data_IF_359759343979
#
_entry.id   IF_359759343979
#
_cell.length_a   1.000
_cell.length_b   1.000
_cell.length_c   1.000
_cell.angle_alpha   90.00
_cell.angle_beta   90.00
_cell.angle_gamma   90.00
#
_symmetry.space_group_name_H-M   'P 1'
#
loop_
_entity.id
_entity.type
_entity.pdbx_description
1 polymer ?
#
# COMPACT_ATOMS: atom_id res chain seq x y z
N UNK A 1 10.44 53.58 21.07
CA UNK A 1 9.69 52.53 21.78
C UNK A 1 10.80 51.39 21.67
N UNK A 2 11.40 50.94 22.49
CA UNK A 2 12.24 49.96 22.23
C UNK A 2 11.80 49.06 22.91
N UNK A 3 11.61 47.80 21.56
CA UNK A 3 11.50 45.89 21.83
C UNK A 3 12.28 45.52 21.57
N UNK A 4 13.19 44.76 22.16
CA UNK A 4 14.26 44.08 21.70
C UNK A 4 14.30 42.25 20.75
N UNK A 5 15.31 42.21 20.21
CA UNK A 5 15.93 40.97 19.36
C UNK A 5 16.14 40.16 20.33
N UNK A 6 15.87 38.99 19.98
CA UNK A 6 16.36 38.10 20.75
C UNK A 6 17.53 37.25 19.50
N UNK A 7 18.87 37.47 20.34
CA UNK A 7 19.62 36.92 19.55
C UNK A 7 20.02 35.19 19.37
N UNK A 8 20.77 34.72 18.15
CA UNK A 8 21.26 33.52 18.23
C UNK A 8 22.46 33.68 18.75
N UNK A 9 22.57 31.95 19.64
CA UNK A 9 23.71 31.70 20.10
C UNK A 9 23.49 29.86 19.54
N UNK A 10 25.25 29.83 18.88
CA UNK A 10 25.53 28.71 18.33
C UNK A 10 26.93 27.71 19.43
N UNK A 11 26.54 26.61 18.95
CA UNK A 11 27.24 26.11 19.28
C UNK A 11 28.54 25.70 20.73
N UNK A 12 28.78 24.82 21.27
CA UNK A 12 29.63 24.18 22.18
C UNK A 12 29.40 22.76 22.62
N UNK A 13 29.47 21.68 21.56
CA UNK A 13 29.45 20.52 22.74
C UNK A 13 30.24 19.31 21.69
N UNK A 14 31.72 19.20 21.84
CA UNK A 14 32.45 18.23 22.04
C UNK A 14 33.22 17.32 23.32
N UNK A 15 32.66 15.55 23.59
CA UNK A 15 33.11 14.99 24.44
C UNK A 15 32.89 13.55 23.66
N UNK A 16 34.79 13.16 23.48
CA UNK A 16 34.36 12.12 23.24
C UNK A 16 34.75 10.93 24.64
N UNK A 17 34.11 10.44 24.38
CA UNK A 17 34.47 8.99 25.41
C UNK A 17 34.29 7.04 24.75
N UNK A 18 35.50 7.04 24.91
CA UNK A 18 35.68 5.77 24.60
C UNK A 18 35.37 4.49 25.68
N UNK A 19 34.55 3.85 25.16
CA UNK A 19 34.47 2.86 26.34
C UNK A 19 35.05 1.32 25.91
N UNK A 20 36.29 0.89 26.50
CA UNK A 20 36.70 -0.18 26.31
C UNK A 20 35.72 -1.63 26.15
N UNK A 21 35.67 -2.18 25.38
CA UNK A 21 35.25 -3.64 24.97
C UNK A 21 36.11 -4.46 26.21
N UNK A 22 34.91 -5.00 26.90
CA UNK A 22 35.37 -6.47 27.70
C UNK A 22 34.72 -7.36 27.33
N UNK A 23 35.45 -8.40 26.72
CA UNK A 23 34.99 -9.87 26.47
C UNK A 23 34.29 -10.33 27.38
N UNK A 24 33.11 -11.08 27.38
CA UNK A 24 32.79 -12.07 28.18
C UNK A 24 32.36 -13.48 27.55
N UNK A 25 33.11 -14.14 27.53
CA UNK A 25 33.53 -15.68 27.03
C UNK A 25 32.27 -16.07 27.69
N UNK A 26 31.06 -16.46 26.96
CA UNK A 26 29.60 -17.47 27.17
C UNK A 26 30.36 -18.96 27.11
N UNK A 27 29.91 -19.74 27.91
CA UNK A 27 30.07 -20.59 28.10
C UNK A 27 28.91 -21.49 27.19
N UNK A 28 28.92 -22.57 26.46
CA UNK A 28 27.68 -22.93 26.10
C UNK A 28 27.08 -24.07 26.65
N UNK A 29 25.77 -23.99 26.62
CA UNK A 29 25.11 -24.21 27.43
C UNK A 29 24.96 -26.48 27.51
N UNK A 30 24.76 -26.97 28.72
CA UNK A 30 24.74 -28.48 28.86
C UNK A 30 23.53 -28.94 27.76
N UNK A 31 24.12 -29.93 27.12
CA UNK A 31 22.69 -30.78 26.67
C UNK A 31 22.11 -31.37 27.50
N UNK A 32 20.73 -31.25 27.24
CA UNK A 32 19.68 -31.94 28.02
C UNK A 32 19.80 -33.54 28.13
N UNK A 33 19.06 -33.94 29.33
CA UNK A 33 19.14 -35.35 29.32
C UNK A 33 18.23 -36.22 29.09
N UNK A 34 18.56 -36.72 28.22
CA UNK A 34 17.67 -38.36 27.56
C UNK A 34 16.89 -38.65 28.84
N UNK A 35 15.55 -38.37 28.82
CA UNK A 35 14.79 -39.42 29.19
C UNK A 35 13.59 -40.16 28.61
N UNK A 36 14.12 -41.44 29.29
CA UNK A 36 13.80 -42.68 29.02
C UNK A 36 12.29 -43.03 28.81
N UNK A 37 11.74 -43.14 27.77
CA UNK A 37 10.05 -43.16 27.00
C UNK A 37 10.15 -44.83 27.28
N UNK A 38 9.40 -45.05 27.92
CA UNK A 38 8.38 -46.23 27.98
C UNK A 38 7.71 -46.04 27.38
N UNK A 39 7.15 -47.37 26.62
CA UNK A 39 6.17 -47.61 25.48
C UNK A 39 5.17 -48.27 26.37
N UNK A 40 4.06 -47.40 26.12
CA UNK A 40 2.61 -47.95 26.03
C UNK A 40 1.97 -48.07 25.07
N UNK A 41 1.59 -48.72 24.45
CA UNK A 41 0.20 -49.54 23.19
C UNK A 41 -0.82 -48.60 23.59
N UNK A 42 -1.23 -47.25 23.30
CA UNK A 42 -2.88 -47.52 23.27
C UNK A 42 -3.43 -47.01 21.91
N UNK A 43 -4.75 -48.44 21.69
CA UNK A 43 -5.37 -48.49 20.30
C UNK A 43 -5.88 -46.95 19.83
N UNK A 44 -6.00 -46.97 18.26
CA UNK A 44 -5.93 -46.55 17.70
C UNK A 44 -7.78 -46.16 17.76
N UNK A 45 -8.72 -44.90 17.76
CA UNK A 45 -10.09 -44.93 17.66
C UNK A 45 -10.40 -44.67 16.03
N UNK A 46 -11.32 -45.06 15.28
CA UNK A 46 -11.62 -45.52 14.28
C UNK A 46 -12.18 -44.08 13.69
N UNK A 47 -12.54 -43.44 12.22
CA UNK A 47 -12.75 -42.13 12.20
C UNK A 47 -14.22 -42.27 11.70
N UNK A 48 -14.66 -41.05 12.05
CA UNK A 48 -16.13 -40.82 12.26
C UNK A 48 -16.28 -39.70 11.02
N UNK A 49 -16.62 -40.05 10.23
CA UNK A 49 -17.63 -40.00 8.85
C UNK A 49 -18.10 -38.30 9.13
N UNK A 50 -18.18 -37.46 9.84
CA UNK A 50 -18.94 -36.38 9.58
C UNK A 50 -19.72 -35.69 8.30
N UNK A 51 -20.85 -36.20 7.88
CA UNK A 51 -21.98 -35.37 6.66
C UNK A 51 -22.51 -34.22 7.12
N UNK A 52 -21.87 -33.06 6.27
CA UNK A 52 -22.10 -31.93 6.16
C UNK A 52 -23.53 -31.57 6.01
N UNK A 53 -24.37 -30.97 5.94
CA UNK A 53 -25.58 -30.87 5.45
C UNK A 53 -25.70 -29.78 4.27
N UNK A 54 -25.70 -29.83 2.71
CA UNK A 54 -25.81 -29.00 2.04
C UNK A 54 -27.31 -28.70 1.71
N UNK A 55 -27.25 -27.64 1.89
CA UNK A 55 -28.72 -26.56 2.19
C UNK A 55 -28.85 -25.13 2.39
N UNK A 56 -27.99 -24.25 1.74
CA UNK A 56 -28.57 -22.79 1.61
C UNK A 56 -28.70 -22.50 -0.03
N UNK A 57 -29.86 -22.28 -0.25
CA UNK A 57 -29.87 -21.61 -1.70
C UNK A 57 -29.08 -20.15 -1.99
N UNK A 58 -27.97 -19.64 -2.82
CA UNK A 58 -27.76 -18.60 -2.80
C UNK A 58 -28.76 -17.49 -3.31
N UNK A 59 -28.59 -15.83 -3.55
CA UNK A 59 -29.95 -14.89 -3.85
C UNK A 59 -28.62 -14.57 -5.05
N UNK A 60 -29.31 -14.15 -5.91
CA UNK A 60 -28.39 -13.97 -7.25
C UNK A 60 -28.62 -12.73 -7.57
N UNK A 61 -26.68 -13.09 -7.85
CA UNK A 61 -25.91 -11.72 -7.92
C UNK A 61 -26.39 -10.63 -9.06
N UNK A 62 -26.88 -9.54 -8.25
CA UNK A 62 -27.00 -8.45 -9.17
C UNK A 62 -25.62 -7.90 -10.14
N UNK A 63 -26.16 -8.44 -11.28
CA UNK A 63 -24.78 -7.61 -12.28
C UNK A 63 -24.56 -5.73 -11.78
N UNK A 64 -23.42 -5.28 -11.11
CA UNK A 64 -23.48 -3.88 -11.56
C UNK A 64 -22.75 -3.90 -12.76
N UNK A 65 -23.66 -3.03 -13.29
CA UNK A 65 -23.46 -2.59 -14.92
C UNK A 65 -22.13 -1.21 -14.64
N UNK A 66 -21.22 -1.61 -15.61
CA UNK A 66 -19.85 -0.38 -15.97
C UNK A 66 -21.03 0.79 -16.17
N UNK A 67 -20.89 1.72 -14.96
CA UNK A 67 -21.14 3.20 -15.94
C UNK A 67 -19.69 3.84 -15.66
N UNK A 68 -19.10 4.12 -17.43
CA UNK A 68 -17.72 4.64 -17.48
C UNK A 68 -18.70 6.04 -17.70
N UNK A 69 -18.33 7.18 -16.51
CA UNK A 69 -19.29 8.42 -16.67
C UNK A 69 -17.69 9.55 -17.29
N UNK A 70 -17.86 9.89 -18.74
CA UNK A 70 -17.07 11.24 -18.89
C UNK A 70 -16.68 12.17 -18.48
N UNK A 71 -15.79 12.69 -17.95
CA UNK A 71 -15.32 13.67 -16.91
C UNK A 71 -15.11 14.94 -17.91
N UNK A 72 -16.83 15.74 -18.69
CA UNK A 72 -16.41 16.70 -19.50
C UNK A 72 -16.17 17.98 -18.46
N UNK A 73 -14.79 18.91 -18.79
CA UNK A 73 -14.74 19.95 -17.83
C UNK A 73 -15.42 20.97 -18.41
N UNK A 74 -15.97 21.54 -17.06
CA UNK A 74 -17.33 22.92 -17.13
C UNK A 74 -16.54 24.04 -16.47
N UNK A 75 -15.29 24.48 -16.82
CA UNK A 75 -14.99 25.91 -16.51
C UNK A 75 -15.81 27.10 -16.34
N UNK A 76 -16.77 27.45 -15.47
CA UNK A 76 -17.39 28.22 -15.37
C UNK A 76 -16.35 29.33 -14.67
N UNK A 77 -16.32 30.42 -15.81
CA UNK A 77 -15.43 32.09 -15.39
C UNK A 77 -16.75 33.12 -16.22
N UNK A 78 -17.14 33.45 -15.15
CA UNK A 78 -18.36 34.55 -15.32
C UNK A 78 -17.88 35.98 -14.37
N UNK A 79 -17.03 36.95 -15.30
CA UNK A 79 -17.43 38.21 -15.37
C UNK A 79 -17.16 39.17 -16.37
N UNK A 80 -17.71 39.79 -17.05
CA UNK A 80 -17.91 40.98 -17.57
C UNK A 80 -16.88 42.27 -17.87
N UNK A 81 -16.73 42.41 -19.03
CA UNK A 81 -16.20 43.87 -20.09
C UNK A 81 -15.45 44.20 -19.89
N UNK A 82 -14.49 45.26 -20.68
CA UNK A 82 -14.97 46.09 -21.52
C UNK A 82 -14.11 46.05 -23.00
N UNK A 83 -14.76 46.91 -23.72
CA UNK A 83 -14.15 47.54 -24.99
C UNK A 83 -14.41 46.38 -26.61
N UNK A 84 -14.88 47.02 -27.61
CA UNK A 84 -14.76 47.42 -28.24
C UNK A 84 -13.32 47.39 -29.28
N UNK A 85 -13.00 46.84 -30.23
CA UNK A 85 -12.57 47.36 -31.83
C UNK A 85 -12.64 46.16 -32.48
N UNK A 86 -12.46 47.08 -34.11
CA UNK A 86 -12.92 46.17 -35.00
C UNK A 86 -11.45 45.43 -35.58
N UNK A 87 -11.97 44.08 -35.90
CA UNK A 87 -10.98 42.96 -36.89
C UNK A 87 -10.98 43.69 -38.12
N UNK A 88 -9.62 43.88 -38.81
CA UNK A 88 -9.20 43.23 -40.84
C UNK A 88 -8.53 42.10 -40.78
N UNK A 89 -9.01 41.27 -41.42
CA UNK A 89 -8.49 40.50 -42.15
C UNK A 89 -7.74 40.61 -43.55
N UNK A 90 -7.59 39.72 -44.06
CA UNK A 90 -6.22 39.03 -44.19
C UNK A 90 -5.12 39.04 -45.19
N UNK A 91 -3.87 38.98 -44.99
CA UNK A 91 -2.63 39.38 -46.11
C UNK A 91 -2.61 38.05 -46.80
N UNK A 92 -2.57 36.97 -47.84
CA UNK A 92 -2.01 36.12 -48.11
C UNK A 92 -0.37 36.17 -48.43
N UNK A 93 0.37 35.05 -47.53
CA UNK A 93 1.65 35.02 -48.11
C UNK A 93 2.06 33.49 -48.75
N UNK A 94 1.79 33.73 -49.80
CA UNK A 94 1.99 32.62 -50.72
C UNK A 94 4.21 32.04 -50.79
N UNK A 95 3.77 31.16 -50.27
CA UNK A 95 5.18 30.45 -49.97
C UNK A 95 5.23 29.13 -51.23
N UNK A 96 5.44 29.08 -51.91
CA UNK A 96 6.15 27.85 -52.82
C UNK A 96 7.50 28.00 -52.21
N UNK A 97 7.63 26.19 -51.76
CA UNK A 97 8.71 25.67 -51.76
C UNK A 97 9.23 24.32 -52.22
N UNK A 98 9.94 24.37 -52.94
CA UNK A 98 10.01 23.05 -53.94
C UNK A 98 10.38 21.68 -53.15
N UNK A 99 10.07 20.73 -54.34
CA UNK A 99 9.90 19.40 -53.87
C UNK A 99 11.84 19.22 -54.25
N UNK A 100 12.81 18.87 -53.87
CA UNK A 100 13.79 17.97 -53.53
C UNK A 100 14.28 16.74 -52.69
N UNK A 101 12.99 15.74 -52.83
CA UNK A 101 13.92 14.57 -52.10
C UNK A 101 14.89 14.11 -53.07
N UNK A 102 15.81 13.17 -52.43
CA UNK A 102 17.17 12.50 -52.82
C UNK A 102 16.88 11.09 -53.38
N UNK A 103 17.43 10.60 -54.37
CA UNK A 103 16.61 9.30 -54.68
C UNK A 103 16.74 8.41 -53.36
N UNK A 104 16.10 7.31 -53.24
CA UNK A 104 15.86 5.93 -52.68
C UNK A 104 17.07 4.87 -53.28
N UNK A 105 18.34 5.29 -52.70
CA UNK A 105 19.70 3.74 -52.64
C UNK A 105 19.17 2.26 -51.94
N UNK A 106 17.79 2.07 -52.97
CA UNK A 106 17.72 0.46 -52.39
C UNK A 106 18.55 -0.61 -52.37
N UNK A 107 19.47 -0.50 -51.39
CA UNK A 107 20.46 -1.86 -51.29
C UNK A 107 20.77 -1.98 -50.05
N UNK A 108 20.19 -2.77 -49.18
CA UNK A 108 21.06 -3.44 -48.35
C UNK A 108 20.43 -4.60 -47.78
N UNK A 109 20.20 -5.64 -48.21
CA UNK A 109 19.76 -6.63 -47.36
C UNK A 109 20.79 -7.18 -46.50
N UNK A 110 20.23 -6.68 -44.97
CA UNK A 110 21.07 -7.68 -43.76
C UNK A 110 19.58 -8.00 -42.78
N UNK A 111 19.56 -9.77 -43.50
CA UNK A 111 18.63 -10.23 -42.90
C UNK A 111 19.46 -10.90 -41.85
N UNK A 112 18.87 -10.36 -40.75
CA UNK A 112 18.65 -10.85 -39.24
C UNK A 112 17.53 -11.78 -39.28
N UNK A 113 18.14 -13.46 -39.52
CA UNK A 113 17.53 -14.72 -39.81
C UNK A 113 17.04 -14.78 -38.81
N UNK A 114 15.36 -14.28 -38.50
CA UNK A 114 14.64 -15.09 -37.26
C UNK A 114 14.36 -16.85 -37.52
N UNK A 115 15.06 -17.45 -38.38
CA UNK A 115 14.78 -18.90 -38.60
C UNK A 115 14.80 -19.95 -37.13
N UNK A 116 15.16 -19.18 -36.26
CA UNK A 116 15.34 -20.35 -34.95
C UNK A 116 14.22 -20.30 -34.38
N UNK A 117 12.48 -19.80 -34.48
CA UNK A 117 11.38 -20.74 -34.15
C UNK A 117 10.73 -21.56 -35.53
N UNK A 118 11.23 -22.09 -36.16
CA UNK A 118 10.60 -23.40 -36.98
C UNK A 118 10.67 -24.41 -36.47
N UNK A 119 9.86 -24.60 -35.55
CA UNK A 119 8.89 -25.95 -34.73
C UNK A 119 8.11 -25.54 -33.60
N UNK A 120 8.03 -24.72 -33.27
CA UNK A 120 6.99 -24.13 -32.64
C UNK A 120 5.58 -23.96 -32.59
N UNK A 121 5.07 -25.07 -33.31
CA UNK A 121 3.31 -25.22 -33.48
C UNK A 121 2.74 -24.08 -32.72
N UNK A 122 2.61 -22.48 -33.13
CA UNK A 122 1.57 -21.56 -32.21
C UNK A 122 0.28 -22.51 -32.08
N UNK A 123 -0.35 -22.68 -31.06
CA UNK A 123 -1.25 -22.89 -30.67
C UNK A 123 -2.45 -22.16 -31.37
N UNK A 124 -3.44 -22.74 -32.43
CA UNK A 124 -4.43 -22.10 -32.98
C UNK A 124 -4.78 -21.03 -32.80
N UNK A 125 -5.19 -19.96 -33.17
CA UNK A 125 -6.07 -19.03 -32.81
C UNK A 125 -7.43 -19.07 -32.18
N UNK A 126 -8.33 -20.25 -32.41
CA UNK A 126 -9.33 -20.81 -31.65
C UNK A 126 -8.50 -21.60 -30.38
N UNK A 127 -7.86 -22.39 -30.36
CA UNK A 127 -7.27 -22.48 -28.69
C UNK A 127 -6.56 -20.91 -27.95
N UNK A 128 -6.51 -20.52 -28.41
CA UNK A 128 -5.95 -19.06 -27.33
C UNK A 128 -7.44 -18.29 -27.12
N UNK A 129 -8.24 -18.53 -27.84
CA UNK A 129 -9.52 -17.93 -26.97
C UNK A 129 -10.42 -18.93 -26.40
N UNK A 130 -10.01 -19.70 -25.68
CA UNK A 130 -10.75 -20.59 -24.76
C UNK A 130 -9.97 -19.76 -23.54
N UNK A 131 -10.83 -18.74 -23.24
CA UNK A 131 -10.43 -17.68 -22.07
C UNK A 131 -11.23 -18.31 -21.02
N UNK A 132 -11.15 -19.54 -20.30
CA UNK A 132 -11.44 -20.46 -19.51
C UNK A 132 -10.01 -19.92 -18.36
N UNK A 133 -10.89 -18.98 -17.72
CA UNK A 133 -9.94 -18.37 -16.66
C UNK A 133 -9.36 -20.06 -15.60
N UNK A 134 -8.06 -20.09 -15.75
CA UNK A 134 -7.49 -21.04 -14.86
C UNK A 134 -8.23 -21.29 -13.84
N UNK A 135 -8.67 -22.61 -13.18
CA UNK A 135 -9.01 -22.90 -12.33
C UNK A 135 -8.45 -22.21 -10.62
N UNK A 136 -7.28 -22.59 -10.82
CA UNK A 136 -6.73 -21.64 -9.60
C UNK A 136 -6.87 -20.02 -9.60
N UNK A 137 -6.93 -19.24 -10.59
CA UNK A 137 -7.17 -18.61 -10.69
C UNK A 137 -8.99 -17.75 -10.72
N UNK A 138 -9.73 -18.62 -10.68
CA UNK A 138 -11.38 -18.50 -10.42
C UNK A 138 -11.47 -19.01 -8.52
N UNK A 139 -10.85 -20.22 -8.25
CA UNK A 139 -10.49 -20.47 -6.58
C UNK A 139 -10.13 -18.96 -6.04
N UNK A 140 -9.18 -18.47 -6.61
CA UNK A 140 -8.54 -17.55 -5.99
C UNK A 140 -9.51 -16.31 -5.44
N UNK A 141 -10.81 -15.85 -6.69
CA UNK A 141 -11.64 -14.89 -6.81
C UNK A 141 -12.47 -15.21 -5.72
N UNK A 142 -12.91 -16.25 -5.62
CA UNK A 142 -13.73 -16.90 -5.02
C UNK A 142 -13.63 -16.90 -3.49
N UNK A 143 -12.22 -16.96 -3.06
CA UNK A 143 -11.19 -16.95 -1.71
C UNK A 143 -11.39 -15.61 -1.46
N UNK A 144 -11.07 -14.33 -2.42
CA UNK A 144 -11.04 -12.97 -2.02
C UNK A 144 -12.56 -12.33 -1.72
N UNK A 145 -12.98 -13.09 -2.56
CA UNK A 145 -14.51 -12.27 -2.21
C UNK A 145 -15.46 -13.15 -1.00
N UNK A 146 -14.95 -14.37 -0.80
CA UNK A 146 -15.36 -15.32 0.63
C UNK A 146 -14.78 -13.70 1.05
N UNK A 147 -12.99 -13.61 1.83
CA UNK A 147 -12.85 -12.56 2.60
C UNK A 147 -13.42 -11.61 2.87
N UNK A 148 -13.71 -10.56 1.62
CA UNK A 148 -14.51 -9.45 1.29
C UNK A 148 -15.71 -9.10 1.91
N UNK A 149 -16.57 -10.53 1.91
CA UNK A 149 -18.05 -10.68 2.28
C UNK A 149 -17.66 -10.74 4.10
N UNK A 150 -16.67 -11.24 4.44
CA UNK A 150 -16.67 -11.51 5.91
C UNK A 150 -16.54 -10.34 7.25
N UNK A 151 -15.54 -9.41 6.56
CA UNK A 151 -15.23 -7.78 7.12
C UNK A 151 -16.51 -7.06 6.64
N UNK A 152 -16.62 -6.02 7.69
CA UNK A 152 -17.65 -4.87 7.05
C UNK A 152 -17.17 -3.90 6.55
N UNK A 153 -17.36 -3.27 5.58
CA UNK A 153 -16.63 -2.01 4.83
C UNK A 153 -17.19 -0.59 4.70
N UNK A 154 -16.81 0.03 4.38
CA UNK A 154 -17.01 1.76 4.21
C UNK A 154 -18.05 2.22 5.28
N UNK A 155 -19.25 2.65 5.39
CA UNK A 155 -20.26 2.87 6.21
C UNK A 155 -21.01 1.81 7.31
N UNK A 156 -20.60 0.49 6.93
CA UNK A 156 -20.90 -0.46 7.36
C UNK A 156 -19.87 -0.52 8.98
N UNK A 157 -18.63 -0.34 8.32
CA UNK A 157 -17.42 -0.96 9.40
C UNK A 157 -17.41 0.63 10.18
N UNK A 158 -18.21 1.62 9.73
CA UNK A 158 -18.17 2.85 10.59
C UNK A 158 -19.49 2.74 11.62
N UNK A 159 -20.68 2.28 10.89
CA UNK A 159 -21.84 1.96 12.25
C UNK A 159 -21.62 0.99 13.14
N UNK A 160 -20.30 0.14 12.51
CA UNK A 160 -20.19 -1.46 13.67
C UNK A 160 -19.35 -1.11 14.78
N UNK A 161 -18.50 -0.03 14.13
CA UNK A 161 -17.29 0.92 15.31
C UNK A 161 -18.16 1.48 16.46
N UNK A 162 -19.04 2.21 16.15
CA UNK A 162 -19.71 3.27 17.23
C UNK A 162 -21.07 2.43 17.69
N UNK A 163 -21.00 1.11 17.40
CA UNK A 163 -21.92 0.26 18.37
C UNK A 163 -21.38 -0.31 19.00
N UNK A 164 -20.33 -1.01 18.36
CA UNK A 164 -18.76 -1.57 19.28
C UNK A 164 -18.80 -0.32 20.54
N UNK A 165 -18.01 0.89 20.49
CA UNK A 165 -17.83 1.77 21.53
C UNK A 165 -19.29 2.11 22.39
N UNK A 166 -20.06 1.89 21.67
CA UNK A 166 -21.73 2.13 23.01
C UNK A 166 -21.38 0.47 23.78
N UNK A 167 -21.41 0.13 23.23
CA UNK A 167 -21.42 -1.05 23.94
C UNK A 167 -20.72 -1.65 25.29
N UNK A 168 -18.79 -0.96 24.50
CA UNK A 168 -17.92 -0.72 25.38
C UNK A 168 -18.50 0.36 26.80
N UNK A 169 -18.72 0.70 26.07
CA UNK A 169 -19.46 2.39 27.18
C UNK A 169 -20.34 1.47 28.18
N UNK A 170 -21.21 0.80 27.73
CA UNK A 170 -22.35 0.06 28.53
C UNK A 170 -21.81 -1.15 29.65
N UNK A 171 -20.68 -1.96 28.51
CA UNK A 171 -20.16 -2.75 30.08
C UNK A 171 -19.65 -1.94 31.02
N UNK A 172 -18.90 -1.21 30.95
CA UNK A 172 -17.86 -0.56 31.23
C UNK A 172 -18.86 0.28 32.73
N UNK A 173 -20.16 0.87 32.09
CA UNK A 173 -20.94 1.49 33.34
C UNK A 173 -21.66 0.33 33.88
N UNK A 174 -21.98 -0.96 33.61
CA UNK A 174 -22.34 -2.22 34.39
C UNK A 174 -21.12 -2.72 35.39
N UNK A 175 -19.96 -2.80 34.98
CA UNK A 175 -18.88 -3.31 35.77
C UNK A 175 -18.73 -2.38 36.72
N UNK A 176 -18.75 -1.26 36.44
CA UNK A 176 -18.49 0.08 37.45
C UNK A 176 -19.56 0.03 39.08
N UNK A 177 -21.43 -0.22 38.49
CA UNK A 177 -22.05 -0.06 39.03
C UNK A 177 -22.09 -1.59 40.00
N UNK A 178 -21.25 -2.81 39.50
CA UNK A 178 -21.46 -4.20 40.12
C UNK A 178 -20.49 -3.91 41.13
N UNK A 179 -19.31 -3.24 40.90
CA UNK A 179 -18.02 -2.89 41.92
C UNK A 179 -18.46 -2.25 43.22
N UNK A 180 -19.07 -1.39 42.85
CA UNK A 180 -19.98 -0.68 43.92
C UNK A 180 -20.47 -0.64 45.20
N UNK A 181 -21.42 -1.79 44.59
CA UNK A 181 -22.74 -2.53 45.34
C UNK A 181 -22.18 -3.71 46.39
N UNK A 182 -20.99 -4.43 45.81
CA UNK A 182 -20.01 -5.47 46.75
C UNK A 182 -20.08 -5.04 47.92
N UNK A 183 -19.98 -3.71 48.34
CA UNK A 183 -19.35 -3.37 49.66
C UNK A 183 -20.44 -3.13 50.99
N UNK A 184 -21.76 -3.25 50.68
CA UNK A 184 -22.74 -2.88 51.62
C UNK A 184 -24.13 -3.72 52.26
N UNK A 185 -24.28 -4.60 50.78
CA UNK A 185 -25.73 -5.37 51.35
C UNK A 185 -25.72 -6.81 50.72
N UNK A 186 -24.51 -7.60 51.11
CA UNK A 186 -24.19 -8.81 50.71
C UNK A 186 -25.24 -9.49 50.62
N UNK A 187 -26.36 -9.66 51.71
CA UNK A 187 -27.35 -10.88 52.45
C UNK A 187 -28.42 -10.50 51.36
N UNK A 188 -28.84 -9.34 50.95
CA UNK A 188 -30.22 -9.65 50.34
C UNK A 188 -30.14 -9.79 48.65
N UNK A 189 -29.15 -9.54 48.21
CA UNK A 189 -28.59 -9.51 46.51
C UNK A 189 -28.61 -10.46 45.95
N UNK A 190 -28.59 -11.70 46.13
CA UNK A 190 -28.19 -12.93 45.42
C UNK A 190 -29.50 -13.37 44.45
N UNK A 191 -30.61 -12.72 44.18
CA UNK A 191 -31.32 -12.73 42.88
C UNK A 191 -31.09 -12.34 42.45
N UNK A 192 -30.28 -10.86 42.37
CA UNK A 192 -30.46 -9.77 41.24
C UNK A 192 -29.00 -10.19 40.44
N UNK A 193 -27.75 -10.62 41.09
CA UNK A 193 -26.31 -10.99 40.55
C UNK A 193 -26.72 -11.81 39.20
N UNK A 194 -27.77 -12.54 39.68
CA UNK A 194 -27.98 -13.83 38.20
C UNK A 194 -28.23 -12.85 36.92
N UNK A 195 -29.14 -12.13 37.06
CA UNK A 195 -29.80 -11.22 35.64
C UNK A 195 -28.21 -10.06 35.24
N UNK A 196 -27.64 -9.56 36.22
CA UNK A 196 -26.63 -8.99 35.66
C UNK A 196 -25.78 -9.70 35.05
N UNK A 197 -24.80 -10.66 35.94
CA UNK A 197 -24.43 -11.39 35.18
C UNK A 197 -24.77 -11.73 33.63
N UNK A 198 -26.11 -11.90 33.62
CA UNK A 198 -26.65 -12.98 32.12
C UNK A 198 -26.08 -11.90 31.03
N UNK A 199 -26.46 -10.44 31.74
CA UNK A 199 -26.18 -9.61 30.56
C UNK A 199 -24.84 -8.71 29.99
N UNK A 200 -24.01 -8.68 31.57
CA UNK A 200 -22.69 -8.58 30.52
C UNK A 200 -22.47 -9.52 30.31
N UNK A 201 -22.83 -10.94 29.77
CA UNK A 201 -22.06 -12.08 29.05
C UNK A 201 -22.94 -12.00 27.49
N UNK A 202 -24.09 -10.74 27.63
CA UNK A 202 -24.46 -10.78 26.37
C UNK A 202 -23.53 -9.69 25.61
N UNK A 203 -23.26 -8.64 26.67
CA UNK A 203 -22.74 -7.41 26.04
C UNK A 203 -21.38 -7.90 25.88
N UNK A 204 -20.76 -8.88 26.25
CA UNK A 204 -19.43 -9.37 26.11
C UNK A 204 -19.91 -10.31 24.81
N UNK A 205 -20.27 -11.17 24.89
CA UNK A 205 -20.80 -12.04 23.27
C UNK A 205 -21.53 -10.58 21.81
N UNK A 206 -21.99 -9.93 22.20
CA UNK A 206 -22.24 -8.68 21.26
C UNK A 206 -21.01 -8.26 20.52
N UNK A 207 -20.00 -7.74 21.70
CA UNK A 207 -18.90 -7.26 20.85
C UNK A 207 -17.81 -8.04 20.31
N UNK A 208 -17.61 -9.31 21.06
CA UNK A 208 -17.09 -10.37 20.26
C UNK A 208 -17.38 -10.78 18.69
N UNK A 209 -18.85 -10.50 18.26
CA UNK A 209 -19.22 -10.56 17.41
C UNK A 209 -18.85 -9.34 16.11
N UNK A 210 -19.04 -8.37 17.02
CA UNK A 210 -19.08 -6.58 15.96
C UNK A 210 -17.47 -6.98 15.64
N UNK A 211 -16.17 -7.36 16.60
CA UNK A 211 -15.03 -7.26 16.55
C UNK A 211 -14.66 -7.89 15.85
N UNK A 212 -15.54 -9.34 15.37
CA UNK A 212 -14.67 -10.31 14.21
C UNK A 212 -15.08 -9.72 13.36
N UNK A 213 -15.79 -9.42 12.60
CA UNK A 213 -16.33 -8.45 12.06
C UNK A 213 -15.61 -6.90 11.08
N UNK A 214 -14.59 -6.48 12.23
CA UNK A 214 -13.91 -5.41 12.03
C UNK A 214 -12.55 -6.07 11.36
N UNK A 215 -12.07 -6.03 10.06
CA UNK A 215 -10.86 -6.47 9.35
C UNK A 215 -9.23 -5.83 10.48
N UNK A 216 -9.43 -4.19 10.71
CA UNK A 216 -8.35 -3.43 11.60
C UNK A 216 -8.49 -4.44 12.83
N UNK A 217 -9.12 -4.72 12.93
CA UNK A 217 -9.21 -5.19 15.29
C UNK A 217 -8.89 -6.81 14.46
N UNK A 218 -9.32 -7.35 13.66
CA UNK A 218 -8.65 -8.74 13.45
C UNK A 218 -7.51 -9.04 13.05
N UNK A 219 -7.03 -7.46 12.15
CA UNK A 219 -5.63 -7.96 11.58
C UNK A 219 -4.44 -7.23 13.12
N UNK A 220 -5.06 -6.60 13.68
CA UNK A 220 -4.31 -6.10 14.68
C UNK A 220 -4.44 -7.02 16.10
N UNK A 221 -5.32 -7.73 16.29
CA UNK A 221 -5.05 -9.24 17.30
C UNK A 221 -4.19 -10.29 16.66
N UNK A 222 -4.32 -10.52 15.39
CA UNK A 222 -3.59 -11.48 15.03
C UNK A 222 -2.53 -11.03 14.86
N UNK A 223 -1.48 -10.15 14.75
CA UNK A 223 -0.49 -9.29 14.07
C UNK A 223 0.38 -9.64 15.82
N UNK A 224 -0.58 -9.27 17.12
CA UNK A 224 0.05 -9.43 18.60
C UNK A 224 0.50 -11.12 18.40
N UNK A 225 -0.65 -11.79 18.68
CA UNK A 225 -0.95 -13.02 18.83
C UNK A 225 0.14 -13.66 17.91
N UNK A 226 0.34 -13.41 16.48
CA UNK A 226 1.45 -13.89 15.90
C UNK A 226 3.11 -13.73 16.27
N UNK A 227 2.87 -12.50 17.32
CA UNK A 227 4.51 -11.86 17.48
C UNK A 227 4.53 -12.68 18.81
N UNK A 228 3.51 -13.10 19.93
CA UNK A 228 3.59 -13.41 21.11
C UNK A 228 3.83 -15.40 20.72
N UNK A 229 3.29 -16.01 19.88
CA UNK A 229 3.37 -16.78 19.84
C UNK A 229 5.30 -17.59 19.10
N UNK A 230 5.81 -16.51 18.17
CA UNK A 230 7.34 -16.17 17.25
C UNK A 230 8.03 -16.21 18.83
N UNK A 231 7.84 -15.31 20.02
CA UNK A 231 8.45 -15.43 20.84
C UNK A 231 8.68 -16.45 22.35
N UNK A 232 7.30 -16.96 21.99
CA UNK A 232 7.17 -18.42 22.95
C UNK A 232 7.93 -19.85 21.82
N UNK A 233 8.74 -19.50 21.04
CA UNK A 233 8.72 -20.55 20.04
C UNK A 233 8.08 -21.45 19.51
N UNK A 234 6.19 -21.70 19.52
CA UNK A 234 5.40 -22.02 18.55
C UNK A 234 5.26 -21.73 17.38
N UNK A 235 5.75 -22.52 16.35
CA UNK A 235 5.48 -21.91 14.87
C UNK A 235 4.55 -22.60 14.19
N UNK A 236 3.90 -23.79 15.00
CA UNK A 236 2.32 -23.69 14.37
C UNK A 236 1.11 -22.81 14.61
N UNK A 237 0.95 -22.03 15.79
CA UNK A 237 0.59 -20.88 15.99
C UNK A 237 1.17 -19.46 15.56
N UNK A 238 2.08 -20.00 15.48
CA UNK A 238 2.70 -18.54 14.46
C UNK A 238 2.30 -18.58 13.26
N UNK A 239 2.69 -19.59 12.27
CA UNK A 239 1.58 -19.64 10.78
C UNK A 239 0.06 -19.36 10.55
N UNK A 240 -0.66 -20.04 11.79
CA UNK A 240 -2.18 -19.28 11.72
C UNK A 240 -2.03 -18.30 12.21
N UNK A 241 -1.43 -17.55 13.10
CA UNK A 241 -2.25 -15.86 13.18
C UNK A 241 -1.59 -15.46 12.23
N UNK A 242 -0.48 -15.69 11.73
CA UNK A 242 -0.31 -15.04 10.05
C UNK A 242 -0.95 -15.13 8.75
N UNK A 243 -0.98 -16.58 8.94
CA UNK A 243 -2.97 -16.60 8.03
C UNK A 243 -3.71 -15.52 8.41
N UNK A 244 -4.36 -15.48 9.41
CA UNK A 244 -5.27 -14.47 9.86
C UNK A 244 -4.98 -13.45 9.70
N UNK A 245 -3.83 -12.86 9.55
CA UNK A 245 -3.22 -11.45 9.87
C UNK A 245 -3.59 -11.10 8.54
N UNK A 246 -2.88 -11.64 7.21
CA UNK A 246 -3.28 -11.88 6.11
C UNK A 246 -4.50 -11.86 5.27
N UNK A 247 -5.55 -12.98 6.12
CA UNK A 247 -6.66 -12.54 5.61
C UNK A 247 -7.56 -11.34 5.89
N UNK A 248 -7.02 -10.90 7.35
CA UNK A 248 -7.87 -9.32 7.53
C UNK A 248 -6.95 -8.19 6.78
N UNK A 249 -6.01 -8.20 6.54
CA UNK A 249 -5.25 -7.21 5.64
C UNK A 249 -5.71 -6.90 3.91
N UNK A 250 -6.38 -8.01 3.76
CA UNK A 250 -7.14 -8.37 2.20
C UNK A 250 -8.50 -7.51 2.52
N UNK A 251 -9.16 -7.24 3.68
CA UNK A 251 -10.14 -6.27 4.24
C UNK A 251 -9.88 -5.06 4.53
N UNK A 252 -8.81 -4.84 4.00
CA UNK A 252 -8.61 -3.38 4.80
C UNK A 252 -7.88 -2.47 3.34
N UNK A 253 -8.86 -2.17 2.99
CA UNK A 253 -8.60 -1.14 1.67
C UNK A 253 -7.15 -0.24 1.72
N UNK A 254 -6.45 0.16 2.36
CA UNK A 254 -5.03 1.13 2.53
C UNK A 254 -4.50 -0.11 2.33
N UNK A 255 -4.28 -1.26 3.10
CA UNK A 255 -3.00 -1.77 3.02
C UNK A 255 -2.85 -2.85 1.36
N UNK A 256 -4.23 -2.16 0.14
CA UNK A 256 -4.20 -3.06 -0.51
C UNK A 256 -4.34 -1.98 -2.01
N UNK A 257 -3.76 -0.99 -1.74
CA UNK A 257 -3.37 0.12 -2.53
C UNK A 257 -2.03 -0.49 -3.73
N UNK A 258 -1.30 -1.42 -3.56
CA UNK A 258 -0.01 -1.28 -4.19
C UNK A 258 0.10 -1.51 -5.83
N UNK A 259 1.13 -0.79 -6.30
CA UNK A 259 1.27 -0.88 -7.94
C UNK A 259 0.76 0.89 -8.41
N UNK A 260 0.58 0.89 -9.89
CA UNK A 260 0.61 2.20 -10.27
C UNK A 260 -0.47 3.28 -10.15
N UNK A 261 -0.45 3.97 -10.31
CA UNK A 261 -1.47 5.65 -10.35
C UNK A 261 -0.99 6.61 -10.83
N UNK A 262 -2.22 7.59 -11.54
CA UNK A 262 -1.97 8.25 -12.22
C UNK A 262 -2.83 9.80 -11.16
N UNK A 263 -2.05 11.22 -11.34
CA UNK A 263 -2.67 11.82 -10.50
C UNK A 263 -2.51 13.22 -10.92
N UNK A 264 -3.20 14.39 -10.85
CA UNK A 264 -2.66 15.63 -11.86
C UNK A 264 -1.67 16.30 -10.85
N UNK A 265 -1.06 16.64 -10.75
CA UNK A 265 0.42 17.72 -10.05
C UNK A 265 -0.20 19.40 -10.44
N UNK A 266 -1.32 20.18 -10.82
CA UNK A 266 -1.41 21.38 -11.14
C UNK A 266 -0.87 21.69 -12.47
N UNK A 267 0.00 23.07 -12.50
CA UNK A 267 0.45 22.80 -13.54
C UNK A 267 1.82 21.95 -14.50
N UNK A 268 1.81 21.00 -13.56
CA UNK A 268 3.30 19.82 -14.48
C UNK A 268 2.59 18.89 -14.67
N UNK A 269 0.57 18.56 -15.33
CA UNK A 269 -0.02 17.80 -15.58
C UNK A 269 0.01 16.42 -14.55
N UNK A 270 -0.17 15.48 -15.51
CA UNK A 270 -0.22 14.28 -15.26
C UNK A 270 0.87 13.70 -14.61
N UNK A 271 1.05 12.73 -13.45
CA UNK A 271 2.05 12.09 -13.08
C UNK A 271 1.73 10.61 -12.57
N UNK A 272 2.67 9.74 -12.72
CA UNK A 272 2.18 8.52 -12.55
C UNK A 272 3.10 8.38 -11.02
N UNK A 273 2.85 7.39 -10.46
CA UNK A 273 3.13 6.60 -9.21
C UNK A 273 3.51 5.84 -9.10
N UNK A 274 4.01 4.79 -8.11
CA UNK A 274 4.15 3.87 -8.07
C UNK A 274 3.92 3.81 -6.06
N UNK A 275 3.20 2.75 -5.79
CA UNK A 275 2.77 2.60 -4.43
C UNK A 275 3.48 1.49 -4.09
N UNK A 276 4.38 1.36 -3.12
CA UNK A 276 4.74 0.32 -2.31
C UNK A 276 4.40 0.28 -0.74
N UNK A 277 5.02 -0.59 0.11
CA UNK A 277 5.04 -0.69 1.89
C UNK A 277 6.06 -1.14 1.90
N UNK A 278 6.05 0.00 3.19
CA UNK A 278 7.55 -0.85 3.97
C UNK A 278 6.56 -1.01 5.23
N UNK A 279 6.52 -2.38 5.83
CA UNK A 279 5.51 -2.71 6.96
C UNK A 279 4.17 -2.34 6.72
N UNK A 280 3.67 -1.04 7.57
CA UNK A 280 2.86 -0.44 7.59
C UNK A 280 2.81 0.63 6.85
N UNK A 281 3.96 1.10 6.64
CA UNK A 281 4.08 2.54 6.09
C UNK A 281 3.51 2.24 4.15
N UNK A 282 2.95 3.28 3.90
CA UNK A 282 2.82 3.37 2.57
C UNK A 282 3.54 4.48 1.62
N UNK A 283 4.93 4.31 0.42
CA UNK A 283 5.10 4.75 0.11
C UNK A 283 4.93 4.68 -1.93
N UNK A 284 4.92 6.63 -1.81
CA UNK A 284 4.70 6.66 -3.01
C UNK A 284 5.91 7.39 -3.87
N UNK A 285 6.31 6.49 -4.83
CA UNK A 285 7.23 6.97 -5.53
C UNK A 285 6.96 7.56 -7.04
N UNK A 286 7.54 8.64 -7.86
CA UNK A 286 7.34 9.65 -8.44
C UNK A 286 7.93 8.08 -9.83
N UNK A 287 7.45 7.81 -11.06
CA UNK A 287 7.84 6.93 -12.24
C UNK A 287 7.57 7.63 -12.91
N UNK A 288 6.72 9.03 -13.74
CA UNK A 288 7.19 10.18 -14.04
C UNK A 288 7.39 10.72 -13.50
N UNK A 289 7.95 12.13 -13.31
CA UNK A 289 8.52 13.00 -12.20
C UNK A 289 8.45 14.63 -13.03
N UNK A 290 8.40 15.65 -12.23
CA UNK A 290 8.22 17.12 -12.47
C UNK A 290 9.89 17.58 -12.35
N UNK A 291 9.86 19.14 -12.60
CA UNK A 291 11.22 19.97 -11.98
C UNK A 291 11.27 19.77 -10.83
N UNK A 292 9.92 19.79 -9.91
CA UNK A 292 10.64 20.36 -8.21
C UNK A 292 10.85 18.62 -7.86
N UNK A 293 9.87 17.73 -7.95
CA UNK A 293 9.94 16.04 -7.18
C UNK A 293 10.46 15.31 -9.04
N UNK A 294 11.30 14.66 -8.94
CA UNK A 294 12.00 14.15 -10.11
C UNK A 294 11.54 12.34 -10.26
N UNK A 295 12.01 11.94 -11.47
CA UNK A 295 11.33 10.56 -11.50
C UNK A 295 12.12 9.89 -10.19
N UNK A 296 11.81 8.98 -9.59
CA UNK A 296 12.52 7.64 -8.63
C UNK A 296 12.03 8.42 -7.28
N UNK A 297 12.20 9.99 -7.14
CA UNK A 297 11.88 10.30 -5.59
C UNK A 297 10.55 9.68 -5.67
N UNK A 298 10.72 9.91 -3.73
CA UNK A 298 9.12 9.31 -3.19
C UNK A 298 8.67 11.00 -2.78
N UNK A 299 7.08 10.70 -3.47
CA UNK A 299 6.32 12.24 -3.44
C UNK A 299 5.51 12.40 -2.06
N UNK A 300 5.17 10.97 -1.52
CA UNK A 300 4.69 11.06 -0.17
C UNK A 300 4.60 9.89 0.74
N UNK A 301 4.33 9.66 1.94
CA UNK A 301 4.87 8.70 2.48
C UNK A 301 3.05 8.92 3.51
N UNK A 302 2.90 7.71 4.28
CA UNK A 302 1.61 7.90 4.89
C UNK A 302 1.44 6.50 6.09
N UNK A 303 1.30 6.99 7.07
CA UNK A 303 1.85 5.99 8.47
C UNK A 303 -0.19 5.48 8.00
N UNK A 304 -0.21 3.90 7.81
CA UNK A 304 -1.31 3.37 7.92
C UNK A 304 -1.73 2.03 9.28
N UNK A 305 -0.87 2.06 10.37
CA UNK A 305 -0.58 1.21 11.39
C UNK A 305 -2.08 1.40 11.90
N UNK A 306 -2.76 -0.01 12.17
CA UNK A 306 -4.01 0.22 12.59
C UNK A 306 -3.86 0.79 13.72
N UNK A 307 -5.27 1.93 14.06
CA UNK A 307 -5.08 2.50 15.21
C UNK A 307 -5.18 1.75 16.77
N UNK A 308 -5.61 0.59 16.66
CA UNK A 308 -6.48 0.08 17.48
C UNK A 308 -4.92 -0.87 18.44
N UNK A 309 -3.97 -0.75 18.12
CA UNK A 309 -2.91 -1.22 19.00
C UNK A 309 -1.79 -0.12 19.79
N UNK A 310 -2.00 0.92 19.86
CA UNK A 310 -0.88 1.90 20.45
C UNK A 310 -1.27 1.90 21.94
N UNK A 311 -2.57 1.76 22.55
CA UNK A 311 -2.28 1.92 24.19
C UNK A 311 -1.95 0.94 24.93
N UNK A 312 -1.65 -0.07 24.30
CA UNK A 312 -0.60 -1.95 24.98
C UNK A 312 0.71 -1.39 25.70
N UNK A 313 1.33 -1.24 24.47
CA UNK A 313 2.79 -1.29 24.13
C UNK A 313 3.05 0.67 25.29
N UNK A 314 2.60 0.95 25.24
CA UNK A 314 3.00 1.94 26.57
C UNK A 314 2.33 1.74 28.24
N UNK A 315 2.18 0.88 28.30
CA UNK A 315 1.72 0.67 29.74
C UNK A 315 2.41 -0.24 30.54
N UNK A 316 3.30 -0.98 29.59
CA UNK A 316 4.26 -2.13 30.84
C UNK A 316 5.55 -1.79 30.59
N UNK A 317 5.62 -0.41 30.87
CA UNK A 317 7.22 0.10 30.98
C UNK A 317 7.35 0.90 32.35
N UNK A 318 6.33 0.81 32.86
CA UNK A 318 5.98 1.67 34.25
C UNK A 318 5.50 1.22 35.78
N UNK A 319 5.63 0.19 35.90
CA UNK A 319 5.29 -0.31 37.12
C UNK A 319 6.37 -1.94 37.73
N UNK A 320 7.09 -1.34 38.53
CA UNK A 320 7.82 -2.52 39.02
C UNK A 320 7.62 -2.70 40.46
N UNK A 321 6.19 -2.56 40.63
CA UNK A 321 5.65 -2.92 42.45
C UNK A 321 4.46 -3.73 42.10
N UNK A 322 4.86 -5.02 42.63
CA UNK A 322 3.89 -6.70 42.18
C UNK A 322 2.77 -6.25 43.26
N UNK A 323 1.56 -6.18 42.40
CA UNK A 323 0.22 -6.79 43.02
C UNK A 323 -0.34 -7.07 41.44
N UNK A 324 -0.40 -8.74 41.71
CA UNK A 324 -1.04 -9.63 40.90
C UNK A 324 -2.46 -9.55 41.20
N UNK A 325 -3.15 -8.81 40.24
CA UNK A 325 -4.57 -9.71 39.66
C UNK A 325 -5.66 -8.80 38.93
N UNK A 326 -6.24 -9.32 38.02
CA UNK A 326 -7.45 -8.71 36.89
C UNK A 326 -6.97 -7.72 35.95
N UNK A 327 -6.04 -8.20 35.26
CA UNK A 327 -6.15 -7.24 34.31
C UNK A 327 -7.38 -7.66 33.08
N UNK A 328 -8.30 -6.42 33.50
CA UNK A 328 -8.85 -6.21 32.35
C UNK A 328 -8.53 -4.93 31.62
N UNK A 329 -8.41 -5.87 29.92
CA UNK A 329 -8.12 -5.03 29.37
C UNK A 329 -8.73 -3.75 28.50
N UNK A 330 -8.30 -3.01 28.44
CA UNK A 330 -8.81 -1.83 28.62
C UNK A 330 -8.46 -1.18 27.34
N UNK A 331 -8.82 -1.53 26.29
CA UNK A 331 -8.59 -1.00 24.83
C UNK A 331 -8.84 0.57 24.80
N UNK A 332 -8.13 1.42 25.12
CA UNK A 332 -8.30 3.04 24.87
C UNK A 332 -8.01 3.36 23.52
N UNK A 333 -8.70 3.65 23.00
CA UNK A 333 -8.84 3.59 21.05
C UNK A 333 -7.90 5.50 21.17
N UNK A 334 -6.84 5.11 21.17
CA UNK A 334 -6.01 6.68 21.10
C UNK A 334 -5.64 7.21 19.91
N UNK A 335 -6.30 8.13 18.52
CA UNK A 335 -6.57 8.18 17.74
C UNK A 335 -5.72 8.48 17.08
N UNK A 336 -4.24 8.52 16.72
CA UNK A 336 -3.62 8.76 15.65
C UNK A 336 -3.98 9.31 14.59
N UNK A 337 -5.31 8.47 13.75
CA UNK A 337 -6.28 8.68 12.63
C UNK A 337 -6.83 10.02 12.67
N UNK A 338 -7.01 10.56 11.87
CA UNK A 338 -7.58 11.99 11.20
C UNK A 338 -9.19 11.16 11.52
N UNK A 339 -9.77 12.13 12.36
CA UNK A 339 -11.44 11.50 12.13
C UNK A 339 -11.74 11.65 11.02
N UNK A 340 -12.64 10.77 10.60
CA UNK A 340 -13.01 10.35 8.63
C UNK A 340 -13.78 11.82 8.37
N UNK A 341 -13.59 11.71 7.48
CA UNK A 341 -14.53 13.18 6.23
C UNK A 341 -16.22 12.85 6.11
N UNK A 342 -16.98 13.08 6.70
CA UNK A 342 -18.37 13.03 6.96
C UNK A 342 -18.86 13.76 5.68
N UNK A 343 -19.17 13.10 4.91
CA UNK A 343 -20.16 13.81 3.50
C UNK A 343 -21.26 14.34 3.86
N UNK A 344 -21.83 15.48 3.10
CA UNK A 344 -23.36 16.33 2.99
C UNK A 344 -23.97 14.81 2.40
N UNK A 345 -25.30 15.04 2.44
CA UNK A 345 -26.10 14.05 1.76
C UNK A 345 -26.08 14.16 -0.19
N UNK A 346 -25.50 15.28 -0.81
CA UNK A 346 -25.00 15.80 -1.89
C UNK A 346 -24.17 14.73 -2.23
N UNK A 347 -22.87 15.14 -1.87
CA UNK A 347 -21.79 14.12 -2.13
C UNK A 347 -21.87 12.70 -1.74
N UNK A 348 -22.68 12.44 -0.79
CA UNK A 348 -22.77 10.94 -0.34
C UNK A 348 -23.14 10.17 -1.39
N UNK A 349 -24.89 11.09 -2.06
CA UNK A 349 -25.27 10.30 -3.10
C UNK A 349 -24.44 10.39 -4.28
N UNK A 350 -23.37 11.01 -4.52
CA UNK A 350 -22.28 10.78 -5.77
C UNK A 350 -21.57 10.09 -5.42
N UNK A 351 -20.65 10.18 -4.06
CA UNK A 351 -19.52 9.06 -3.92
C UNK A 351 -20.02 7.68 -3.16
N UNK A 352 -20.81 7.68 -3.33
CA UNK A 352 -21.85 6.06 -2.36
C UNK A 352 -21.55 5.83 -0.99
N UNK A 353 -21.00 6.67 -0.25
CA UNK A 353 -20.01 6.73 0.78
C UNK A 353 -20.32 7.89 1.86
N UNK A 354 -21.17 7.57 3.20
CA UNK A 354 -21.33 8.99 4.59
C UNK A 354 -19.98 8.93 4.87
N UNK A 355 -19.06 8.36 5.05
CA UNK A 355 -17.62 8.35 5.86
C UNK A 355 -16.25 8.14 4.83
N UNK A 356 -15.56 9.50 4.40
CA UNK A 356 -14.04 9.10 4.49
C UNK A 356 -12.69 8.56 5.16
N UNK A 357 -12.16 7.80 5.29
CA UNK A 357 -11.60 7.19 5.79
C UNK A 357 -10.06 8.19 5.99
N UNK A 358 -9.17 8.78 6.92
CA UNK A 358 -8.09 10.09 6.95
C UNK A 358 -6.87 9.26 7.33
N UNK A 359 -6.35 9.45 6.81
CA UNK A 359 -4.18 8.43 7.17
C UNK A 359 -3.57 10.10 7.35
N UNK A 360 -2.72 10.01 8.31
CA UNK A 360 -1.39 11.35 8.09
C UNK A 360 -0.58 10.84 7.45
N UNK A 361 0.10 11.68 6.92
CA UNK A 361 1.33 11.21 5.86
C UNK A 361 2.19 12.14 5.75
N UNK A 362 3.14 12.07 5.27
CA UNK A 362 4.51 13.65 5.13
C UNK A 362 4.16 13.52 3.10
N UNK A 363 3.96 14.46 2.70
CA UNK A 363 4.01 14.80 1.10
C UNK A 363 6.08 15.74 0.97
N UNK A 364 6.73 15.24 -0.12
CA UNK A 364 7.55 15.66 -0.19
C UNK A 364 7.21 17.21 -1.11
N UNK A 365 8.14 18.07 -1.07
CA UNK A 365 8.05 19.45 -1.96
C UNK A 365 9.68 19.51 -1.94
N UNK A 366 9.75 20.32 -2.82
CA UNK A 366 11.07 21.46 -3.30
C UNK A 366 10.69 21.93 -4.53
N UNK A 367 11.26 23.20 -4.37
CA UNK A 367 11.90 24.40 -5.41
C UNK A 367 11.99 23.20 -6.79
N UNK A 368 12.38 24.57 -8.06
CA UNK A 368 12.87 23.92 -9.19
C UNK A 368 13.54 23.08 -9.18
N UNK A 369 14.43 22.00 -9.79
CA UNK A 369 15.83 21.24 -9.90
C UNK A 369 15.94 20.65 -8.49
N UNK A 370 14.83 20.59 -7.75
CA UNK A 370 14.30 19.35 -6.48
C UNK A 370 15.47 20.17 -5.42
N UNK A 371 15.65 21.61 -5.37
CA UNK A 371 16.33 22.50 -4.39
C UNK A 371 15.57 22.34 -3.54
N UNK A 372 16.14 22.44 -1.99
CA UNK A 372 15.21 22.57 -0.85
C UNK A 372 14.51 21.95 -0.60
N UNK A 373 14.55 20.49 -0.79
CA UNK A 373 13.53 19.69 -0.29
C UNK A 373 13.20 19.45 1.08
N UNK A 374 11.92 19.33 1.04
CA UNK A 374 11.38 19.18 2.35
C UNK A 374 9.92 18.76 2.63
N UNK A 375 9.76 17.82 3.54
CA UNK A 375 8.58 16.96 4.20
C UNK A 375 7.86 17.96 4.87
N UNK A 376 6.04 18.00 4.36
CA UNK A 376 5.58 18.83 5.27
C UNK A 376 4.37 17.89 5.03
N UNK A 377 3.85 17.96 6.29
CA UNK A 377 2.32 17.54 6.86
C UNK A 377 1.08 17.20 5.57
N UNK A 378 0.69 15.83 4.86
CA UNK A 378 0.21 15.78 4.38
C UNK A 378 -1.11 14.48 5.02
N UNK A 379 -2.25 14.85 4.09
CA UNK A 379 -3.02 13.58 4.76
C UNK A 379 -3.67 12.56 3.36
N UNK A 380 -3.72 11.38 3.35
CA UNK A 380 -4.00 10.17 2.70
C UNK A 380 -5.72 10.33 2.55
N UNK A 381 -6.59 10.63 1.93
CA UNK A 381 -8.15 10.43 1.99
C UNK A 381 -8.50 9.50 0.93
N UNK A 382 -9.39 8.03 1.61
CA UNK A 382 -9.91 6.67 0.73
C UNK A 382 -11.18 7.55 0.02
N UNK A 383 -11.82 7.30 -1.44
CA UNK A 383 -12.09 7.93 -2.03
C UNK A 383 -13.15 6.27 -2.80
N UNK A 384 -13.43 5.62 -2.11
CA UNK A 384 -13.74 4.15 -2.96
C UNK A 384 -12.63 3.53 -3.23
N UNK A 385 -12.63 3.76 -4.89
CA UNK A 385 -11.40 3.10 -6.04
C UNK A 385 -10.62 4.11 -6.38
N UNK A 386 -10.60 4.72 -6.09
CA UNK A 386 -9.44 6.29 -6.01
C UNK A 386 -9.24 6.76 -4.32
N UNK A 387 -8.39 7.66 -4.17
CA UNK A 387 -7.52 7.80 -3.42
C UNK A 387 -7.24 9.64 -3.82
N UNK A 388 -6.77 10.20 -2.45
CA UNK A 388 -6.44 11.75 -2.61
C UNK A 388 -5.59 11.73 -1.57
N UNK A 389 -4.10 12.31 -1.82
CA UNK A 389 -3.69 12.89 -1.07
C UNK A 389 -3.57 14.53 -1.17
N UNK A 390 -3.65 15.51 0.36
CA UNK A 390 -3.47 16.85 0.89
C UNK A 390 -2.58 17.17 1.30
N UNK A 391 -1.55 17.76 0.68
CA UNK A 391 -0.65 18.86 1.39
C UNK A 391 -0.90 19.88 1.86
N UNK A 392 -1.86 19.25 3.46
CA UNK A 392 -2.62 20.40 4.65
C UNK A 392 -1.51 21.90 4.11
N UNK A 393 -0.37 22.46 4.13
CA UNK A 393 -0.06 23.90 4.16
C UNK A 393 -0.58 24.76 3.36
N UNK A 394 0.11 23.95 2.08
CA UNK A 394 -0.59 24.56 0.43
C UNK A 394 -1.59 24.70 0.07
N UNK A 395 -2.71 23.47 0.77
CA UNK A 395 -4.03 23.63 0.28
C UNK A 395 -3.97 23.15 -1.00
N UNK A 396 -3.28 22.46 -1.25
CA UNK A 396 -3.00 21.34 -2.77
C UNK A 396 -3.53 19.80 -2.37
N UNK A 397 -4.49 19.26 -3.17
CA UNK A 397 -5.11 17.67 -2.75
C UNK A 397 -4.76 17.16 -4.54
N UNK A 398 -4.23 16.04 -4.54
CA UNK A 398 -4.42 16.02 -5.61
C UNK A 398 -5.10 14.45 -5.80
N UNK A 399 -6.20 13.93 -6.73
CA UNK A 399 -6.61 12.62 -6.84
C UNK A 399 -6.28 11.99 -7.64
N UNK A 400 -6.05 10.22 -7.12
CA UNK A 400 -5.05 9.24 -7.78
C UNK A 400 -6.38 8.22 -8.61
N UNK A 401 -6.35 7.98 -9.68
CA UNK A 401 -6.75 6.88 -10.19
C UNK A 401 -5.77 5.60 -10.75
N UNK A 402 -6.10 4.31 -10.76
CA UNK A 402 -5.87 3.14 -11.46
C UNK A 402 -5.53 3.75 -12.91
N UNK A 403 -4.41 3.73 -13.65
CA UNK A 403 -4.46 4.30 -15.45
C UNK A 403 -4.44 2.83 -16.02
N UNK A 404 -4.91 2.91 -17.08
CA UNK A 404 -5.19 1.91 -18.15
C UNK A 404 -3.66 1.50 -18.63
N UNK A 405 -3.86 0.35 -19.65
CA UNK A 405 -2.05 0.01 -19.76
C UNK A 405 -1.85 0.98 -21.03
N UNK A 406 -2.97 1.56 -21.78
CA UNK A 406 -2.24 2.43 -23.26
C UNK A 406 -1.86 4.26 -22.20
N UNK A 407 -2.43 4.34 -21.18
CA UNK A 407 -1.93 5.96 -20.41
C UNK A 407 -0.64 5.33 -19.94
N UNK A 408 -0.55 3.85 -19.29
CA UNK A 408 0.69 3.87 -19.09
C UNK A 408 2.36 3.84 -19.98
N UNK A 409 1.69 3.45 -20.82
CA UNK A 409 2.70 2.87 -22.13
C UNK A 409 2.75 4.49 -22.87
N UNK A 410 2.04 5.43 -22.70
CA UNK A 410 1.92 6.74 -23.41
C UNK A 410 3.03 7.55 -22.25
N UNK A 411 2.44 7.60 -21.29
CA UNK A 411 3.20 8.18 -20.24
C UNK A 411 4.66 7.77 -20.12
N UNK A 412 5.15 6.67 -19.96
CA UNK A 412 6.41 5.97 -20.32
C UNK A 412 6.94 6.47 -21.42
N UNK A 413 6.19 6.58 -22.59
CA UNK A 413 6.99 6.82 -23.77
C UNK A 413 7.27 8.36 -23.72
N UNK A 414 6.48 9.29 -23.67
CA UNK A 414 6.61 10.52 -23.71
C UNK A 414 7.81 11.12 -22.62
N UNK A 415 7.71 10.44 -21.15
CA UNK A 415 8.91 10.46 -20.36
C UNK A 415 10.25 10.25 -20.69
N UNK A 416 10.14 8.95 -21.74
CA UNK A 416 11.75 8.70 -22.08
C UNK A 416 11.77 9.49 -23.80
N UNK A 417 10.93 10.02 -24.09
CA UNK A 417 11.05 11.02 -24.96
C UNK A 417 11.65 12.13 -24.77
N UNK A 418 11.49 12.98 -23.72
CA UNK A 418 12.06 14.22 -22.75
C UNK A 418 12.98 14.23 -22.29
N UNK A 419 13.42 12.48 -21.64
CA UNK A 419 14.87 12.30 -20.82
C UNK A 419 15.73 12.16 -22.79
N UNK A 420 15.44 11.85 -23.63
CA UNK A 420 15.99 11.54 -24.89
C UNK A 420 16.54 13.27 -25.21
N UNK A 421 15.33 13.95 -25.44
CA UNK A 421 15.46 15.20 -25.97
C UNK A 421 16.73 16.31 -24.91
N UNK A 422 16.26 15.85 -23.49
CA UNK A 422 17.17 16.39 -22.44
C UNK A 422 18.69 16.24 -22.66
N UNK A 423 19.23 14.96 -23.00
CA UNK A 423 20.53 14.29 -23.41
C UNK A 423 20.98 14.73 -24.34
N UNK A 424 22.07 16.07 -24.47
CA UNK A 424 22.27 16.27 -26.03
C UNK A 424 22.12 15.10 -26.87
N UNK A 425 21.65 15.41 -27.79
CA UNK A 425 21.09 14.53 -28.76
C UNK A 425 22.81 13.98 -29.23
N UNK A 426 23.35 15.06 -29.79
CA UNK A 426 25.08 14.73 -30.04
C UNK A 426 25.34 13.74 -28.87
N UNK A 427 25.63 14.44 -27.75
CA UNK A 427 25.90 13.31 -26.89
C UNK A 427 25.81 12.00 -26.75
N UNK A 428 24.88 11.08 -26.33
CA UNK A 428 23.79 10.13 -27.31
C UNK A 428 24.41 9.71 -28.07
N UNK A 429 24.66 10.34 -29.61
CA UNK A 429 24.99 9.59 -30.41
C UNK A 429 26.32 9.49 -30.57
N UNK A 430 26.92 10.24 -30.11
CA UNK A 430 28.69 9.74 -29.69
C UNK A 430 28.76 8.42 -28.65
N UNK A 431 28.11 8.29 -27.75
CA UNK A 431 28.16 7.42 -26.72
C UNK A 431 27.69 6.24 -27.95
N UNK A 432 26.61 5.79 -28.79
CA UNK A 432 26.84 5.32 -29.43
C UNK A 432 27.46 4.73 -30.58
N UNK A 433 28.20 5.84 -30.77
CA UNK A 433 29.32 5.52 -32.03
C UNK A 433 30.63 5.05 -31.50
N UNK A 434 30.70 5.25 -30.34
CA UNK A 434 31.85 5.02 -29.26
C UNK A 434 31.71 3.34 -28.76
N UNK A 435 30.32 3.05 -28.45
CA UNK A 435 30.06 2.04 -28.18
C UNK A 435 30.66 0.86 -29.25
N UNK A 436 29.37 1.19 -30.51
CA UNK A 436 29.68 0.44 -31.47
C UNK A 436 31.29 0.29 -32.25
N UNK A 437 31.76 1.84 -32.08
CA UNK A 437 33.27 1.69 -32.41
C UNK A 437 34.09 0.88 -31.59
N UNK A 438 33.83 0.21 -30.22
CA UNK A 438 34.48 -0.39 -29.36
C UNK A 438 34.33 -1.87 -29.46
N UNK A 439 32.53 -2.21 -29.77
CA UNK A 439 32.66 -3.22 -30.55
C UNK A 439 33.38 -4.12 -31.81
N UNK A 440 33.43 -2.77 -32.59
CA UNK A 440 34.11 -3.60 -33.47
C UNK A 440 35.32 -3.36 -33.78
N UNK A 441 36.16 -2.68 -32.93
CA UNK A 441 37.16 -2.53 -32.57
C UNK A 441 37.76 -4.47 -31.83
N UNK A 442 36.74 -4.55 -31.17
CA UNK A 442 36.97 -5.77 -30.23
C UNK A 442 37.15 -7.47 -31.13
N UNK A 443 35.90 -7.19 -31.72
CA UNK A 443 35.74 -8.01 -33.11
C UNK A 443 36.84 -8.19 -34.22
N UNK A 444 37.37 -6.55 -34.50
CA UNK A 444 38.44 -7.28 -35.40
C UNK A 444 39.76 -7.87 -34.91
N UNK A 445 39.87 -7.21 -33.52
CA UNK A 445 41.31 -8.23 -32.41
C UNK A 445 40.95 -9.46 -31.95
N UNK A 446 39.76 -10.06 -31.92
CA UNK A 446 39.30 -11.33 -31.95
C UNK A 446 39.71 -12.44 -33.46
N UNK A 447 39.52 -11.28 -34.23
CA UNK A 447 39.75 -12.38 -35.52
C UNK A 447 41.20 -12.26 -36.16
N UNK A 448 42.11 -10.95 -35.18
CA UNK A 448 43.63 -11.33 -35.59
C UNK A 448 44.07 -12.02 -34.65
N UNK A 449 43.63 -12.25 -33.46
CA UNK A 449 43.96 -13.66 -32.74
C UNK A 449 43.82 -14.89 -33.21
N UNK A 450 42.57 -15.42 -33.52
CA UNK A 450 42.71 -16.53 -34.50
C UNK A 450 43.10 -16.93 -35.68
N UNK A 451 44.11 -15.73 -36.32
CA UNK A 451 44.49 -15.72 -37.39
C UNK A 451 46.57 -16.19 -37.07
N UNK A 452 46.89 -15.78 -35.71
CA UNK A 452 48.07 -16.19 -35.27
C UNK A 452 48.60 -16.95 -35.04
N UNK A 453 47.57 -17.99 -34.40
CA UNK A 453 47.30 -19.09 -33.95
C UNK A 453 47.17 -20.28 -34.69
N UNK A 454 46.97 -20.43 -35.94
CA UNK A 454 46.99 -21.34 -36.56
C UNK A 454 48.66 -21.77 -37.86
N UNK A 455 49.44 -21.04 -37.39
CA UNK A 455 51.18 -20.92 -38.41
C UNK A 455 51.74 -21.76 -37.23
N UNK A 456 51.75 -21.93 -35.92
CA UNK A 456 52.54 -23.24 -35.25
C UNK A 456 52.04 -23.62 -34.36
N UNK A 457 51.92 -25.17 -35.29
CA UNK A 457 52.14 -26.33 -34.45
C UNK A 457 51.65 -27.57 -33.98
N UNK A 458 51.07 -28.45 -34.48
CA UNK A 458 51.11 -29.75 -33.83
C UNK A 458 51.21 -31.19 -35.17
N UNK A 459 52.34 -31.05 -35.62
CA UNK A 459 53.14 -32.27 -35.92
C UNK A 459 54.68 -32.31 -35.77
N UNK A 460 54.30 -33.28 -34.51
CA UNK A 460 55.62 -33.78 -33.75
C UNK A 460 54.98 -35.08 -33.23
#
# INVERSE_FOLDING_TARGET
MMVPVPSLVALTSMAAAVASVSGFVQQPPPPPASASVRGTTTAMPQSVTVAVPLGHTLPSSRRISSLFASFDDSSSSNSNNNQNQPSPSPSDTNSNSNNNLPPNNSNSNTRYTTNQYHGIELPSADEMMDNSISELRQLRWEREAYILSKFASGDELQELRKEGSRIRQELAEWKSASSSSSSKAASAAAGQSSKESSYIRNLEKQLHQINERDAEFMYCIAKELMIQARNDGDATLEEKYEVQMKEAALGIPQLNMHGLWVGKYGDHGYEMINITYAGETLIATKVTGDRNVPKGEVTFTVDLAPQILSSYASSSSSSSDGQQNQQQQNYHYVSSTLEPIQLDAKAQSQWGKKYLPRFIGKGRVASENFTNAQWMEGQLILVGRFFSFAWVPIGTQIFFGRPSSDLILSMVNEDRKEEMKKRDDVEVMRGVVNDMWEETYWVEKENVQDVLYEEEGCFQ
#
